data_IF_959966098197
#
_entry.id   IF_959966098197
#
_cell.length_a   1.000
_cell.length_b   1.000
_cell.length_c   1.000
_cell.angle_alpha   90.00
_cell.angle_beta   90.00
_cell.angle_gamma   90.00
#
_symmetry.space_group_name_H-M   'P 1'
#
loop_
_entity.id
_entity.type
_entity.pdbx_description
1 polymer ?
#
# COMPACT_ATOMS: atom_id res chain seq x y z
N UNK A 1 -28.51 10.54 17.60
CA UNK A 1 -27.91 8.98 18.63
C UNK A 1 -26.05 9.44 18.30
N UNK A 2 -25.58 9.15 19.82
CA UNK A 2 -24.85 9.42 20.25
C UNK A 2 -23.50 8.16 19.68
N UNK A 3 -22.32 8.95 18.96
CA UNK A 3 -21.65 8.24 18.21
C UNK A 3 -20.49 8.19 19.24
N UNK A 4 -19.56 7.05 19.54
CA UNK A 4 -18.33 6.82 20.22
C UNK A 4 -17.33 5.94 19.50
N UNK A 5 -16.08 6.13 19.59
CA UNK A 5 -15.25 4.90 19.23
C UNK A 5 -14.37 5.02 20.13
N UNK A 6 -13.09 3.90 20.41
CA UNK A 6 -12.33 3.08 21.42
C UNK A 6 -11.34 2.81 20.09
N UNK A 7 -10.56 2.90 20.56
CA UNK A 7 -8.69 2.22 20.44
C UNK A 7 -8.70 0.86 20.55
N UNK A 8 -8.81 -0.16 20.10
CA UNK A 8 -7.91 -1.56 20.05
C UNK A 8 -6.40 -1.23 20.36
N UNK A 9 -5.91 -1.98 21.37
CA UNK A 9 -4.86 -2.21 21.63
C UNK A 9 -4.04 -3.59 21.88
N UNK A 10 -3.31 -3.88 21.74
CA UNK A 10 -2.68 -5.37 21.88
C UNK A 10 -1.64 -5.12 22.83
N UNK A 11 -1.72 -6.18 24.54
CA UNK A 11 -0.71 -5.82 25.49
C UNK A 11 0.22 -6.39 25.18
N UNK A 12 1.72 -5.50 24.88
CA UNK A 12 2.83 -6.49 24.70
C UNK A 12 3.36 -7.19 25.58
N UNK A 13 3.13 -6.28 26.82
CA UNK A 13 3.45 -7.11 28.13
C UNK A 13 2.58 -6.84 29.17
N UNK A 14 1.05 -7.63 29.55
CA UNK A 14 0.43 -7.59 30.35
C UNK A 14 0.64 -7.09 31.97
N UNK A 15 1.97 -7.09 32.09
CA UNK A 15 2.66 -6.99 33.29
C UNK A 15 2.66 -5.82 33.53
N UNK A 16 3.51 -5.50 32.64
CA UNK A 16 4.07 -3.99 32.72
C UNK A 16 3.19 -2.81 31.93
N UNK A 17 2.04 -3.54 31.47
CA UNK A 17 0.78 -2.39 30.95
C UNK A 17 0.86 -1.99 29.40
N UNK A 18 2.42 -2.02 28.73
CA UNK A 18 3.11 -1.85 27.89
C UNK A 18 1.37 -2.63 26.49
N UNK A 19 1.04 -1.48 25.65
CA UNK A 19 0.32 -1.89 24.87
C UNK A 19 0.38 -1.18 23.34
N UNK A 20 0.41 -1.74 22.62
CA UNK A 20 0.22 -0.75 21.42
C UNK A 20 -0.95 -1.10 20.67
N UNK A 21 -1.34 0.36 19.89
CA UNK A 21 -2.50 0.70 19.69
C UNK A 21 -2.53 0.00 17.74
N UNK A 22 -3.90 -0.66 17.54
CA UNK A 22 -3.74 -1.51 16.18
C UNK A 22 -4.94 -1.51 15.20
N UNK A 23 -6.13 -0.91 16.21
CA UNK A 23 -7.26 -0.72 15.49
C UNK A 23 -8.46 0.14 15.97
N UNK A 24 -8.92 0.73 15.36
CA UNK A 24 -10.46 1.64 16.02
C UNK A 24 -11.51 0.77 15.59
N UNK A 25 -12.29 0.81 16.57
CA UNK A 25 -14.00 0.26 17.17
C UNK A 25 -14.71 1.78 16.99
N UNK A 26 -15.62 1.90 15.92
CA UNK A 26 -16.93 3.44 15.98
C UNK A 26 -17.82 2.82 15.95
N UNK A 27 -18.87 3.37 16.86
CA UNK A 27 -20.28 3.09 17.28
C UNK A 27 -21.07 3.73 16.87
N UNK A 28 -22.29 3.74 16.33
CA UNK A 28 -22.79 4.65 15.90
C UNK A 28 -24.47 3.81 16.18
N UNK A 29 -25.19 3.91 16.98
CA UNK A 29 -26.45 3.20 16.94
C UNK A 29 -25.68 1.99 17.33
N UNK A 30 -26.77 1.43 15.80
CA UNK A 30 -26.73 0.28 15.49
C UNK A 30 -25.52 -0.60 14.72
N UNK A 31 -25.03 0.30 14.25
CA UNK A 31 -23.94 0.56 13.07
C UNK A 31 -22.73 0.67 14.00
N UNK A 32 -21.87 -0.32 13.85
CA UNK A 32 -20.47 -0.51 13.90
C UNK A 32 -19.21 -0.70 12.67
N UNK A 33 -18.15 -0.07 12.59
CA UNK A 33 -17.17 0.14 12.09
C UNK A 33 -15.68 -0.59 12.41
N UNK A 34 -15.25 -1.48 11.96
CA UNK A 34 -14.04 -2.07 12.87
C UNK A 34 -13.07 -2.09 11.92
N UNK A 35 -11.95 -1.48 12.21
CA UNK A 35 -10.18 -1.72 11.17
C UNK A 35 -9.42 -1.75 12.20
N UNK A 36 -8.47 -2.90 11.27
CA UNK A 36 -7.56 -2.91 12.46
C UNK A 36 -6.38 -2.56 11.43
N UNK A 37 -5.23 -2.52 12.01
CA UNK A 37 -3.61 -2.38 10.79
C UNK A 37 -2.92 -3.51 11.20
N UNK A 38 -3.44 -4.46 10.05
CA UNK A 38 -1.70 -5.33 9.62
C UNK A 38 -0.69 -5.12 9.97
N UNK A 39 -0.29 -3.95 9.48
CA UNK A 39 1.25 -3.75 10.28
C UNK A 39 1.51 -3.92 11.54
N UNK A 40 0.69 -3.15 12.33
CA UNK A 40 0.84 -3.01 13.32
C UNK A 40 0.40 -3.95 14.54
N UNK A 41 -0.83 -5.02 14.19
CA UNK A 41 -0.90 -6.34 14.37
C UNK A 41 0.09 -6.74 14.13
N UNK A 42 0.83 -7.42 13.13
CA UNK A 42 2.29 -8.21 13.28
C UNK A 42 3.23 -7.63 13.82
N UNK A 43 3.49 -6.51 14.16
CA UNK A 43 4.40 -5.91 15.33
C UNK A 43 4.04 -6.26 16.36
N UNK A 44 3.44 -5.83 16.96
CA UNK A 44 2.51 -6.25 18.32
C UNK A 44 2.50 -7.99 18.41
N UNK A 45 2.42 -8.84 17.42
CA UNK A 45 2.38 -10.57 17.23
C UNK A 45 3.70 -10.76 17.73
N UNK A 46 4.70 -9.83 17.00
CA UNK A 46 6.51 -10.03 17.58
C UNK A 46 6.70 -10.11 18.99
N UNK A 47 6.48 -9.21 19.38
CA UNK A 47 6.48 -8.87 20.56
C UNK A 47 5.46 -9.19 21.94
N UNK A 48 4.39 -9.99 21.31
CA UNK A 48 3.51 -10.99 22.30
C UNK A 48 4.42 -12.35 22.43
N UNK A 49 5.41 -12.82 21.98
CA UNK A 49 5.80 -13.99 21.73
C UNK A 49 4.94 -15.20 21.77
N UNK A 50 4.81 -16.50 22.53
CA UNK A 50 4.15 -17.35 22.59
C UNK A 50 2.74 -17.08 22.09
N UNK A 51 1.81 -16.26 22.69
CA UNK A 51 0.83 -15.84 22.88
C UNK A 51 0.42 -15.19 21.24
N UNK A 52 1.05 -15.26 20.10
CA UNK A 52 0.67 -14.96 18.93
C UNK A 52 -0.36 -15.39 18.54
N UNK A 53 -0.85 -16.49 18.32
CA UNK A 53 -1.57 -17.72 17.57
C UNK A 53 -3.19 -17.01 18.14
N UNK A 54 -3.21 -16.72 19.47
CA UNK A 54 -4.11 -16.17 20.28
C UNK A 54 -4.98 -14.66 19.45
N UNK A 55 -3.85 -13.98 19.03
CA UNK A 55 -3.85 -12.65 18.54
C UNK A 55 -5.15 -12.37 17.08
N UNK A 56 -5.03 -13.42 16.80
CA UNK A 56 -5.49 -13.62 15.29
C UNK A 56 -7.54 -14.11 15.43
N UNK A 57 -7.05 -15.28 16.51
CA UNK A 57 -8.55 -15.80 16.54
C UNK A 57 -9.10 -14.87 17.47
N UNK A 58 -8.83 -13.87 18.38
CA UNK A 58 -9.82 -12.86 18.83
C UNK A 58 -10.29 -11.72 18.06
N UNK A 59 -9.46 -11.12 17.10
CA UNK A 59 -9.48 -10.35 15.84
C UNK A 59 -10.62 -10.28 15.48
N UNK A 60 -10.11 -12.05 14.93
CA UNK A 60 -11.48 -12.85 13.84
C UNK A 60 -12.26 -12.81 14.59
N UNK A 61 -12.74 -12.95 16.07
CA UNK A 61 -14.06 -13.30 16.24
C UNK A 61 -14.63 -11.95 16.85
N UNK A 62 -13.78 -10.99 17.13
CA UNK A 62 -14.42 -9.60 17.00
C UNK A 62 -14.84 -9.15 15.90
N UNK A 63 -14.39 -9.06 14.76
CA UNK A 63 -14.63 -8.96 13.52
C UNK A 63 -15.94 -9.78 13.08
N UNK A 64 -15.84 -10.88 13.42
CA UNK A 64 -17.00 -11.62 12.47
C UNK A 64 -18.60 -11.42 13.82
N UNK A 65 -17.79 -11.22 15.04
CA UNK A 65 -19.45 -10.97 15.81
C UNK A 65 -20.05 -9.44 15.40
N UNK A 66 -19.40 -8.20 15.18
CA UNK A 66 -19.78 -7.18 14.64
C UNK A 66 -20.14 -7.45 13.32
N UNK A 67 -19.98 -8.14 12.48
CA UNK A 67 -20.30 -8.67 11.04
C UNK A 67 -21.69 -9.12 11.11
N UNK A 68 -22.02 -9.97 12.13
CA UNK A 68 -23.28 -10.71 12.55
C UNK A 68 -24.29 -9.41 13.16
N UNK A 69 -24.06 -8.62 13.84
CA UNK A 69 -24.68 -7.51 14.98
C UNK A 69 -24.97 -6.68 13.63
N UNK A 70 -24.15 -5.75 12.64
CA UNK A 70 -24.07 -5.35 11.69
C UNK A 70 -25.66 -5.92 10.31
N UNK A 71 -25.58 -7.34 10.30
CA UNK A 71 -26.46 -7.99 9.50
C UNK A 71 -28.03 -7.91 10.20
N UNK A 72 -28.07 -8.59 11.15
CA UNK A 72 -29.27 -8.02 12.14
C UNK A 72 -29.57 -7.13 12.18
N UNK A 73 -29.39 -6.47 11.68
CA UNK A 73 -29.93 -4.64 12.14
C UNK A 73 -30.29 -4.03 11.08
N UNK A 74 -30.11 -5.12 9.80
CA UNK A 74 -30.60 -4.73 8.69
C UNK A 74 -31.35 -5.86 8.54
N UNK A 75 -32.37 -6.73 9.06
CA UNK A 75 -32.89 -7.24 9.18
C UNK A 75 -34.48 -7.42 9.54
N UNK A 76 -34.18 -6.44 10.62
CA UNK A 76 -35.80 -6.71 11.85
C UNK A 76 -35.87 -5.42 11.99
N UNK A 77 -36.62 -4.61 10.45
CA UNK A 77 -37.63 -3.76 11.19
C UNK A 77 -39.00 -3.59 11.86
N UNK A 78 -39.27 -4.86 12.55
CA UNK A 78 -40.07 -5.15 13.52
C UNK A 78 -40.01 -5.00 14.76
N UNK A 79 -38.30 -4.87 15.09
CA UNK A 79 -38.47 -4.63 16.68
C UNK A 79 -36.65 -3.55 16.39
N UNK A 80 -37.22 -2.16 17.45
CA UNK A 80 -35.92 -1.80 17.74
C UNK A 80 -35.30 -2.02 18.85
N UNK A 81 -34.08 -2.91 18.73
CA UNK A 81 -33.01 -3.66 19.46
C UNK A 81 -32.05 -2.21 20.17
N UNK A 82 -32.15 -1.76 20.98
CA UNK A 82 -31.10 -0.70 21.56
C UNK A 82 -29.55 -1.55 21.53
N UNK A 83 -28.71 -0.47 21.25
CA UNK A 83 -27.38 -0.76 20.70
C UNK A 83 -26.62 -1.39 21.85
N UNK A 84 -26.36 -2.97 21.16
CA UNK A 84 -25.73 -3.89 22.47
C UNK A 84 -24.39 -3.57 22.92
N UNK A 85 -23.30 -2.67 22.09
CA UNK A 85 -22.47 -1.95 22.64
C UNK A 85 -21.93 -0.38 23.28
N UNK A 86 -22.99 -0.17 24.43
CA UNK A 86 -23.40 0.87 24.53
C UNK A 86 -21.34 2.01 24.92
N UNK A 87 -21.49 2.86 25.41
CA UNK A 87 -20.78 3.97 25.71
C UNK A 87 -19.92 3.64 27.23
N UNK A 88 -21.09 2.69 28.28
CA UNK A 88 -20.63 2.34 29.58
C UNK A 88 -20.30 0.91 29.12
N UNK A 89 -20.64 -0.04 28.33
CA UNK A 89 -20.13 -1.35 27.84
C UNK A 89 -18.34 -1.12 27.70
N UNK A 90 -18.13 -0.13 26.24
CA UNK A 90 -17.06 0.68 26.54
C UNK A 90 -15.95 0.67 27.18
N UNK A 91 -15.96 1.79 28.45
CA UNK A 91 -15.69 2.08 29.60
C UNK A 91 -15.56 0.70 30.32
N UNK A 92 -16.17 0.19 30.30
CA UNK A 92 -16.28 -1.73 31.54
C UNK A 92 -15.12 -2.05 30.81
N UNK A 93 -15.49 -2.15 29.17
CA UNK A 93 -14.35 -3.17 28.87
C UNK A 93 -12.68 -2.18 28.24
N UNK A 94 -12.67 -1.17 29.28
CA UNK A 94 -11.43 -0.78 29.14
C UNK A 94 -10.88 -0.64 30.49
N UNK A 95 -11.77 -0.71 32.01
CA UNK A 95 -11.68 -1.29 33.05
C UNK A 95 -11.09 -2.70 32.90
N UNK A 96 -11.89 -3.83 32.82
CA UNK A 96 -12.05 -4.93 32.52
C UNK A 96 -11.02 -5.62 31.76
N UNK A 97 -11.21 -5.59 30.45
CA UNK A 97 -10.35 -5.89 29.50
C UNK A 97 -8.85 -5.69 29.71
N UNK A 98 -8.08 -6.23 30.43
CA UNK A 98 -6.33 -6.89 30.84
C UNK A 98 -5.72 -7.59 29.83
N UNK A 99 -6.68 -8.26 29.25
CA UNK A 99 -5.57 -9.22 28.49
C UNK A 99 -5.24 -9.10 27.18
N UNK A 100 -5.40 -9.59 25.99
CA UNK A 100 -4.37 -9.62 24.72
C UNK A 100 -4.77 -8.87 23.92
N UNK A 101 -6.29 -8.10 23.90
CA UNK A 101 -6.74 -7.36 23.18
C UNK A 101 -7.47 -6.29 24.88
N UNK A 102 -6.89 -5.07 24.48
CA UNK A 102 -7.38 -3.80 25.28
C UNK A 102 -8.14 -3.14 24.69
N UNK A 103 -8.89 -1.87 25.06
CA UNK A 103 -9.93 -1.63 24.81
C UNK A 103 -9.44 -0.11 25.39
N UNK A 104 -9.31 1.36 24.95
CA UNK A 104 -9.41 2.74 25.23
C UNK A 104 -10.34 3.05 25.62
N UNK A 105 -10.77 4.06 26.27
CA UNK A 105 -12.09 4.84 27.32
C UNK A 105 -12.81 5.33 25.93
N UNK A 106 -14.20 5.17 26.43
CA UNK A 106 -14.47 5.56 25.22
C UNK A 106 -14.73 7.34 24.65
N UNK A 107 -14.67 7.28 23.68
CA UNK A 107 -14.56 8.89 23.29
C UNK A 107 -16.03 9.54 22.37
N UNK A 108 -16.36 10.49 22.52
CA UNK A 108 -17.62 10.93 21.88
C UNK A 108 -17.34 11.61 20.61
N UNK A 109 -18.51 11.32 20.14
CA UNK A 109 -17.98 12.23 18.15
C UNK A 109 -19.19 13.13 18.02
N UNK A 110 -19.42 14.34 18.52
CA UNK A 110 -20.90 15.15 18.03
C UNK A 110 -21.12 15.48 16.41
N UNK A 111 -20.22 14.31 15.67
CA UNK A 111 -20.83 14.38 14.44
C UNK A 111 -21.63 13.65 13.81
N UNK A 112 -22.17 13.96 12.83
CA UNK A 112 -23.07 12.70 11.68
C UNK A 112 -21.72 11.72 11.25
N UNK A 113 -21.67 10.56 11.24
CA UNK A 113 -20.50 9.80 11.14
C UNK A 113 -21.13 9.01 9.95
N UNK A 114 -19.69 9.02 8.91
CA UNK A 114 -20.14 7.77 7.78
C UNK A 114 -18.77 7.39 7.61
N UNK A 115 -18.69 6.74 6.57
CA UNK A 115 -17.59 4.94 6.11
C UNK A 115 -16.04 6.70 5.93
N UNK A 116 -16.00 7.35 5.27
CA UNK A 116 -15.29 8.83 4.89
C UNK A 116 -14.90 9.11 6.26
N UNK A 117 -15.33 9.71 7.07
CA UNK A 117 -15.40 9.87 8.39
C UNK A 117 -14.33 9.08 9.51
N UNK A 118 -14.86 7.57 9.18
CA UNK A 118 -14.32 6.57 10.21
C UNK A 118 -12.42 6.42 9.16
N UNK A 119 -12.96 6.40 8.12
CA UNK A 119 -11.42 6.19 7.08
C UNK A 119 -10.42 7.73 7.56
N UNK A 120 -10.96 8.54 8.07
CA UNK A 120 -9.85 9.75 8.59
C UNK A 120 -9.31 9.64 9.83
N UNK A 121 -10.79 9.27 11.05
CA UNK A 121 -10.39 8.81 11.79
C UNK A 121 -9.13 8.08 12.37
N UNK A 122 -9.38 6.90 11.63
CA UNK A 122 -8.44 5.80 11.57
C UNK A 122 -7.33 6.21 11.19
N UNK A 123 -7.35 6.72 9.98
CA UNK A 123 -5.43 7.09 9.77
C UNK A 123 -5.12 8.08 10.93
N UNK A 124 -5.96 9.34 11.42
CA UNK A 124 -5.33 10.14 12.19
C UNK A 124 -5.00 9.34 13.72
N UNK A 125 -5.67 8.17 14.10
CA UNK A 125 -5.19 7.87 15.40
C UNK A 125 -4.16 6.36 15.01
N UNK A 126 -4.52 5.73 14.09
CA UNK A 126 -4.08 4.43 13.93
C UNK A 126 -2.60 4.25 13.20
N UNK A 127 -2.60 5.19 12.20
CA UNK A 127 -1.81 5.05 10.60
C UNK A 127 -0.48 6.21 11.53
N UNK A 128 -1.09 7.41 11.67
CA UNK A 128 -0.29 8.59 11.81
C UNK A 128 0.96 8.56 11.24
N UNK A 129 0.49 8.94 10.04
CA UNK A 129 1.42 9.03 9.02
C UNK A 129 2.92 9.78 9.30
N UNK A 130 3.99 9.64 9.51
CA UNK A 130 5.20 9.98 9.74
C UNK A 130 5.24 11.07 8.00
N UNK A 131 4.87 11.75 7.94
CA UNK A 131 4.74 12.99 6.75
C UNK A 131 3.02 13.72 6.56
N UNK A 132 2.92 14.36 6.96
CA UNK A 132 1.65 15.37 7.33
C UNK A 132 0.86 15.85 5.83
N UNK A 133 -0.24 16.70 6.07
CA UNK A 133 -1.35 16.75 5.26
C UNK A 133 -1.98 15.87 4.13
N UNK A 134 -2.75 16.20 3.79
CA UNK A 134 -4.98 16.48 4.34
C UNK A 134 -5.46 15.94 3.38
N UNK A 135 -6.71 15.53 4.29
CA UNK A 135 -8.12 15.20 3.57
C UNK A 135 -8.67 15.94 2.58
N UNK A 136 -9.68 14.68 1.57
CA UNK A 136 -10.67 14.40 0.81
C UNK A 136 -10.41 15.11 -0.30
N UNK A 137 -10.95 14.25 -1.44
CA UNK A 137 -11.74 13.51 -1.55
C UNK A 137 -11.39 13.08 -3.21
N UNK A 138 -12.26 11.38 -3.49
CA UNK A 138 -11.85 11.35 -5.06
C UNK A 138 -10.49 9.74 -5.01
N UNK A 139 -11.22 8.83 -5.27
CA UNK A 139 -10.36 7.42 -5.48
C UNK A 139 -8.76 7.60 -6.47
N UNK A 140 -8.06 8.00 -5.30
CA UNK A 140 -6.55 8.09 -5.68
C UNK A 140 -6.22 7.09 -4.67
N UNK A 141 -5.21 6.07 -5.30
CA UNK A 141 -4.84 5.16 -4.70
C UNK A 141 -3.65 6.41 -3.77
N UNK A 142 -3.38 5.75 -2.43
CA UNK A 142 -2.39 6.97 -1.88
C UNK A 142 -0.57 6.59 -2.57
N UNK A 143 -0.61 7.74 -3.02
CA UNK A 143 0.11 7.77 -3.97
C UNK A 143 1.63 7.59 -3.41
N UNK A 144 2.72 6.66 -3.36
CA UNK A 144 3.84 6.54 -2.59
C UNK A 144 4.37 7.28 -3.33
N UNK A 145 5.38 8.09 -2.17
CA UNK A 145 6.46 8.98 -2.12
C UNK A 145 7.40 8.49 -3.42
N UNK A 146 7.70 7.22 -3.60
CA UNK A 146 8.23 6.56 -5.09
C UNK A 146 7.31 7.18 -6.20
N UNK A 147 6.34 6.69 -6.35
CA UNK A 147 5.13 7.09 -7.30
C UNK A 147 5.13 8.68 -7.39
N UNK A 148 4.99 10.04 -6.55
CA UNK A 148 5.43 10.88 -6.90
C UNK A 148 6.40 11.58 -7.20
N UNK A 149 7.59 11.26 -6.93
CA UNK A 149 8.75 11.56 -7.11
C UNK A 149 9.10 10.98 -9.11
N UNK A 150 8.36 10.09 -9.02
CA UNK A 150 8.60 9.27 -10.59
C UNK A 150 7.78 10.30 -11.32
N UNK A 151 6.25 10.72 -11.04
CA UNK A 151 5.40 11.79 -11.88
C UNK A 151 5.62 12.73 -12.02
N UNK A 152 6.74 13.64 -10.97
CA UNK A 152 6.89 14.57 -10.73
C UNK A 152 8.15 15.35 -10.99
N UNK A 153 9.49 14.53 -11.01
CA UNK A 153 10.56 14.44 -11.50
C UNK A 153 10.76 13.65 -12.67
N UNK A 154 10.22 12.80 -13.20
CA UNK A 154 10.31 12.01 -14.54
C UNK A 154 9.11 12.13 -15.62
N UNK A 155 8.13 11.78 -15.15
CA UNK A 155 7.21 11.53 -16.20
C UNK A 155 6.83 13.50 -16.36
N UNK A 156 6.69 14.03 -15.62
CA UNK A 156 6.00 15.79 -15.85
C UNK A 156 7.32 16.11 -17.13
N UNK A 157 8.74 15.66 -17.07
CA UNK A 157 9.29 16.12 -17.69
C UNK A 157 9.75 15.39 -19.39
N UNK A 158 9.16 14.73 -19.36
CA UNK A 158 9.47 13.32 -20.43
C UNK A 158 8.10 13.30 -21.11
N UNK A 159 7.32 13.23 -20.80
CA UNK A 159 5.42 13.03 -21.54
C UNK A 159 5.66 13.72 -22.56
N UNK A 160 6.16 14.32 -23.13
CA UNK A 160 5.69 15.32 -24.59
C UNK A 160 6.86 14.67 -25.16
N UNK A 161 7.96 14.24 -24.96
CA UNK A 161 8.85 13.35 -25.96
C UNK A 161 9.17 11.89 -26.34
N UNK A 162 8.71 11.01 -25.15
CA UNK A 162 8.72 9.43 -25.13
C UNK A 162 7.33 9.41 -24.66
N UNK A 163 6.93 7.83 -24.57
CA UNK A 163 6.17 7.36 -24.24
C UNK A 163 6.26 7.12 -22.88
N UNK A 164 5.37 7.41 -21.92
CA UNK A 164 4.80 7.23 -20.68
C UNK A 164 3.41 6.75 -20.52
N UNK A 165 3.80 6.21 -19.12
CA UNK A 165 2.88 5.10 -18.66
C UNK A 165 1.83 4.14 -19.52
N UNK A 166 2.42 3.40 -20.31
CA UNK A 166 1.95 2.61 -21.23
C UNK A 166 2.24 1.44 -20.76
N UNK A 167 0.66 0.65 -21.47
CA UNK A 167 0.90 -0.68 -21.11
C UNK A 167 1.86 -1.87 -22.41
N UNK A 168 2.53 -2.59 -22.06
CA UNK A 168 2.99 -3.63 -23.23
C UNK A 168 2.47 -4.61 -23.24
N UNK A 169 1.17 -4.78 -24.12
CA UNK A 169 0.63 -6.53 -24.47
C UNK A 169 0.78 -6.74 -25.53
N UNK A 170 0.42 -7.86 -26.05
CA UNK A 170 0.05 -8.61 -27.32
C UNK A 170 0.01 -7.87 -28.52
N UNK A 171 -0.68 -6.81 -28.52
CA UNK A 171 -0.91 -5.82 -29.33
C UNK A 171 0.49 -4.58 -30.00
N UNK A 172 0.94 -4.75 -28.51
CA UNK A 172 2.45 -4.19 -29.04
C UNK A 172 3.48 -4.93 -29.24
N UNK A 173 3.25 -6.04 -28.89
CA UNK A 173 4.44 -6.74 -28.94
C UNK A 173 4.00 -8.26 -29.05
N UNK A 174 3.74 -8.98 -29.97
CA UNK A 174 3.17 -10.38 -30.25
C UNK A 174 3.79 -11.03 -29.76
N UNK A 175 4.69 -11.38 -29.05
CA UNK A 175 5.95 -12.10 -28.59
C UNK A 175 5.57 -12.54 -27.14
N UNK A 176 5.03 -11.48 -26.34
CA UNK A 176 5.06 -11.16 -25.13
C UNK A 176 3.28 -12.04 -24.58
N UNK A 177 3.52 -12.61 -23.80
CA UNK A 177 2.14 -13.28 -23.02
C UNK A 177 1.69 -12.88 -21.80
N UNK A 178 2.61 -11.92 -21.07
CA UNK A 178 2.14 -10.94 -20.37
C UNK A 178 1.73 -9.66 -20.85
N UNK A 179 1.03 -9.00 -19.52
CA UNK A 179 0.53 -7.46 -19.95
C UNK A 179 2.00 -6.58 -18.69
N UNK A 180 2.39 -5.67 -19.33
CA UNK A 180 3.42 -5.10 -18.27
C UNK A 180 3.65 -3.38 -18.46
N UNK A 181 3.48 -2.96 -16.94
CA UNK A 181 3.29 -1.46 -17.16
C UNK A 181 4.62 -0.48 -17.39
N UNK A 182 5.35 0.16 -18.04
CA UNK A 182 6.42 1.10 -17.69
C UNK A 182 5.98 2.24 -17.74
N UNK A 183 6.72 2.78 -17.20
CA UNK A 183 6.59 4.00 -16.40
C UNK A 183 6.78 5.33 -17.47
N UNK A 184 8.21 5.36 -18.24
CA UNK A 184 8.72 5.46 -19.22
C UNK A 184 9.36 4.87 -20.42
N UNK A 185 8.97 5.03 -21.41
CA UNK A 185 9.69 3.66 -22.75
C UNK A 185 10.34 5.16 -23.76
N UNK A 186 11.81 5.27 -24.36
CA UNK A 186 11.55 6.16 -25.80
C UNK A 186 12.56 5.29 -26.75
N UNK A 187 13.11 5.09 -27.60
CA UNK A 187 13.86 5.17 -28.27
C UNK A 187 15.07 6.29 -29.50
N UNK A 188 15.84 5.77 -29.63
CA UNK A 188 16.77 6.69 -30.23
C UNK A 188 18.06 6.11 -30.28
N UNK A 189 18.11 5.38 -31.25
CA UNK A 189 19.69 4.30 -31.67
C UNK A 189 19.61 3.56 -30.80
N UNK A 190 19.36 3.58 -29.06
CA UNK A 190 19.13 2.49 -28.35
C UNK A 190 17.50 2.87 -27.71
N UNK A 191 17.34 2.03 -26.46
CA UNK A 191 16.08 2.35 -25.84
C UNK A 191 16.70 2.99 -24.44
N UNK A 192 15.81 3.93 -24.14
CA UNK A 192 15.84 4.44 -22.30
C UNK A 192 14.80 4.12 -22.53
N UNK A 193 14.60 3.34 -21.40
CA UNK A 193 13.19 2.91 -20.44
C UNK A 193 13.53 2.59 -19.16
N UNK A 194 12.31 2.89 -18.48
CA UNK A 194 11.91 3.32 -16.89
C UNK A 194 11.17 2.39 -15.85
N UNK A 195 11.14 1.78 -14.85
CA UNK A 195 10.14 0.87 -14.29
C UNK A 195 10.36 1.24 -12.87
N UNK A 196 9.13 1.77 -12.39
CA UNK A 196 9.05 1.92 -10.98
C UNK A 196 8.76 0.81 -10.18
N UNK A 197 9.01 0.30 -9.01
CA UNK A 197 8.63 -0.75 -8.13
C UNK A 197 8.42 -0.93 -6.88
N UNK A 198 7.43 -0.52 -6.73
CA UNK A 198 7.46 -0.30 -4.73
C UNK A 198 7.98 -2.32 -4.38
N UNK A 199 8.16 -1.92 -3.17
CA UNK A 199 8.85 -3.43 -2.57
C UNK A 199 8.01 -3.67 -1.36
N UNK A 200 6.64 -2.61 -1.36
CA UNK A 200 6.15 -3.57 -0.33
C UNK A 200 4.58 -4.46 -0.81
N UNK A 201 4.98 -5.40 -1.43
CA UNK A 201 4.84 -6.70 -2.16
C UNK A 201 5.83 -7.98 -1.47
N UNK A 202 5.17 -9.09 -1.64
CA UNK A 202 5.59 -9.86 -1.64
C UNK A 202 6.68 -10.50 -2.16
N UNK A 203 8.08 -10.81 -2.23
CA UNK A 203 9.34 -11.85 -2.74
C UNK A 203 8.49 -12.24 -4.22
N UNK A 204 7.76 -13.22 -3.84
CA UNK A 204 7.27 -13.85 -5.14
C UNK A 204 7.00 -12.99 -5.92
N UNK A 205 5.99 -12.01 -5.46
CA UNK A 205 5.76 -11.03 -6.63
C UNK A 205 6.53 -10.20 -7.27
N UNK A 206 7.65 -9.24 -6.73
CA UNK A 206 8.66 -8.89 -7.07
C UNK A 206 9.61 -9.71 -7.54
N UNK A 207 10.13 -10.40 -7.84
CA UNK A 207 10.35 -11.83 -8.58
C UNK A 207 9.90 -12.31 -9.84
N UNK A 208 8.72 -12.27 -9.76
CA UNK A 208 7.61 -12.05 -11.01
C UNK A 208 7.93 -10.85 -11.91
N UNK A 209 7.72 -9.49 -11.45
CA UNK A 209 7.60 -8.12 -11.70
C UNK A 209 9.02 -7.90 -12.19
N UNK A 210 9.92 -8.06 -11.62
CA UNK A 210 11.38 -8.03 -12.37
C UNK A 210 11.65 -8.96 -13.49
N UNK A 211 11.34 -10.33 -12.97
CA UNK A 211 11.60 -11.32 -14.06
C UNK A 211 11.01 -10.97 -15.61
N UNK A 212 9.91 -10.52 -15.28
CA UNK A 212 8.59 -9.95 -16.31
C UNK A 212 9.22 -8.39 -17.02
N UNK A 213 9.46 -7.61 -16.29
CA UNK A 213 10.55 -6.58 -17.03
C UNK A 213 12.12 -7.31 -18.08
N UNK A 214 13.05 -8.26 -17.01
CA UNK A 214 13.96 -8.49 -17.80
C UNK A 214 13.41 -9.06 -19.34
N UNK A 215 12.37 -10.12 -18.92
CA UNK A 215 12.02 -10.55 -20.29
C UNK A 215 11.55 -9.81 -21.77
N UNK A 216 10.96 -8.52 -21.01
CA UNK A 216 10.30 -7.27 -22.04
C UNK A 216 11.21 -6.71 -22.66
N UNK A 217 12.69 -6.23 -21.99
CA UNK A 217 13.71 -5.76 -22.39
C UNK A 217 14.10 -6.39 -23.56
N UNK A 218 14.57 -7.83 -23.51
CA UNK A 218 15.01 -8.63 -24.22
C UNK A 218 14.46 -8.53 -25.20
N UNK A 219 12.37 -8.63 -25.52
CA UNK A 219 11.59 -9.01 -26.29
C UNK A 219 11.91 -7.28 -27.03
N UNK A 220 11.55 -6.37 -26.41
CA UNK A 220 11.89 -4.74 -27.08
C UNK A 220 13.31 -5.07 -28.28
N UNK A 221 14.37 -5.35 -27.60
CA UNK A 221 15.65 -5.71 -28.02
C UNK A 221 15.63 -7.05 -29.27
N UNK A 222 15.09 -7.63 -29.31
CA UNK A 222 15.26 -8.75 -30.66
C UNK A 222 13.84 -7.84 -31.47
N UNK A 223 12.90 -7.63 -31.29
CA UNK A 223 12.14 -6.37 -32.05
C UNK A 223 12.16 -5.38 -32.90
N UNK A 224 13.52 -4.74 -32.18
CA UNK A 224 13.89 -3.61 -32.42
C UNK A 224 15.31 -3.65 -33.41
N UNK A 225 15.66 -4.87 -33.49
CA UNK A 225 17.57 -5.16 -33.25
C UNK A 225 18.06 -4.31 -33.08
N UNK A 226 18.31 -4.21 -32.09
CA UNK A 226 18.75 -3.37 -30.63
C UNK A 226 19.64 -4.31 -29.80
N UNK A 227 21.08 -3.54 -30.03
CA UNK A 227 21.93 -4.64 -29.05
C UNK A 227 21.82 -4.56 -27.41
N UNK A 228 21.24 -5.40 -26.55
CA UNK A 228 20.88 -4.91 -24.96
C UNK A 228 21.68 -4.39 -24.19
N UNK A 229 23.21 -4.16 -24.59
CA UNK A 229 24.67 -3.67 -23.85
C UNK A 229 24.38 -2.21 -24.05
N UNK A 230 23.92 -1.88 -25.01
CA UNK A 230 23.18 0.05 -25.81
C UNK A 230 22.45 0.45 -25.23
N UNK A 231 21.39 -0.42 -24.85
CA UNK A 231 20.32 0.16 -23.60
C UNK A 231 20.36 0.40 -22.39
N UNK A 232 19.59 1.34 -21.84
CA UNK A 232 19.61 1.99 -21.15
C UNK A 232 18.47 2.04 -20.51
N UNK A 233 17.98 0.49 -19.46
CA UNK A 233 16.77 0.67 -18.58
C UNK A 233 17.21 0.73 -17.13
N UNK A 234 16.77 1.35 -16.99
CA UNK A 234 16.43 1.62 -15.04
C UNK A 234 15.02 1.17 -14.60
N UNK A 235 15.48 0.22 -12.97
CA UNK A 235 14.32 -0.22 -12.50
C UNK A 235 14.42 0.99 -11.08
N UNK A 236 14.01 1.97 -10.60
CA UNK A 236 13.18 2.81 -9.63
C UNK A 236 12.77 2.36 -8.35
N UNK A 237 13.49 1.86 -7.23
CA UNK A 237 13.23 1.52 -6.33
C UNK A 237 14.04 1.51 -4.96
N UNK A 238 13.33 2.69 -4.31
CA UNK A 238 13.50 2.80 -2.87
C UNK A 238 14.20 1.23 -1.70
N UNK A 239 15.26 2.03 -1.41
CA UNK A 239 15.90 1.53 -0.27
C UNK A 239 14.70 0.28 0.64
N UNK A 240 14.23 -0.48 0.96
CA UNK A 240 13.42 -0.67 2.15
C UNK A 240 14.08 -1.18 3.14
N UNK A 241 13.69 -1.24 4.53
CA UNK A 241 14.21 -1.18 5.80
C UNK A 241 15.10 -2.51 5.81
N UNK A 242 16.41 -2.41 6.54
CA UNK A 242 17.28 -3.11 6.60
C UNK A 242 17.32 -4.80 7.33
N UNK A 243 17.43 -5.87 6.79
CA UNK A 243 17.19 -7.09 6.93
C UNK A 243 16.08 -7.59 7.02
N UNK A 244 15.09 -7.26 6.03
CA UNK A 244 13.72 -7.90 5.32
C UNK A 244 14.33 -8.74 4.58
N UNK A 245 13.11 -9.24 3.94
CA UNK A 245 13.29 -9.90 2.80
C UNK A 245 13.08 -9.18 1.34
N UNK A 246 12.56 -8.37 1.61
CA UNK A 246 12.73 -7.09 0.42
C UNK A 246 13.85 -6.33 0.46
N UNK A 247 14.84 -6.32 1.47
CA UNK A 247 16.10 -5.72 1.64
C UNK A 247 17.12 -6.96 0.94
N UNK A 248 16.71 -7.69 1.24
CA UNK A 248 17.83 -8.84 0.28
C UNK A 248 17.53 -8.98 -1.05
N UNK A 249 16.11 -8.81 -1.82
CA UNK A 249 15.72 -8.85 -2.86
C UNK A 249 16.87 -7.50 -3.22
N UNK A 250 16.31 -6.47 -2.89
CA UNK A 250 16.67 -5.30 -3.71
C UNK A 250 18.35 -4.91 -3.56
N UNK A 251 19.16 -5.36 -2.65
CA UNK A 251 20.45 -5.68 -2.91
C UNK A 251 20.59 -6.97 -4.02
N UNK A 252 19.68 -7.79 -4.47
CA UNK A 252 20.33 -9.16 -5.02
C UNK A 252 19.89 -7.80 -6.74
N UNK A 253 18.67 -6.87 -6.54
CA UNK A 253 19.00 -6.14 -8.20
C UNK A 253 19.70 -5.51 -8.25
N UNK A 254 20.75 -5.00 -6.99
CA UNK A 254 22.05 -4.02 -7.86
C UNK A 254 23.10 -5.15 -8.55
N UNK A 255 22.85 -6.38 -9.18
CA UNK A 255 24.04 -6.73 -9.65
C UNK A 255 23.46 -7.15 -11.04
N UNK A 256 22.11 -7.13 -11.22
CA UNK A 256 21.76 -7.13 -12.48
C UNK A 256 21.64 -6.47 -13.62
N UNK A 257 22.47 -7.05 -15.14
CA UNK A 257 23.36 -6.38 -15.45
C UNK A 257 22.39 -5.86 -16.81
N UNK A 258 20.96 -6.37 -16.83
CA UNK A 258 19.77 -5.65 -17.70
C UNK A 258 19.72 -4.15 -17.56
N UNK A 259 19.60 -3.72 -16.50
CA UNK A 259 19.25 -2.47 -15.79
C UNK A 259 20.03 -2.39 -15.07
N UNK A 260 19.36 -0.82 -14.62
CA UNK A 260 20.48 0.14 -13.86
C UNK A 260 19.24 0.20 -12.74
N UNK A 261 19.42 0.02 -11.00
CA UNK A 261 18.54 0.23 -9.90
C UNK A 261 19.47 1.52 -9.58
N UNK A 262 18.28 2.27 -9.21
CA UNK A 262 18.11 3.98 -8.82
C UNK A 262 17.28 4.17 -8.00
N UNK A 263 17.53 4.79 -6.84
CA UNK A 263 16.36 5.75 -5.66
C UNK A 263 15.39 6.47 -6.59
N UNK A 264 14.30 6.56 -5.95
CA UNK A 264 13.44 7.85 -6.88
C UNK A 264 14.00 8.78 -6.10
N UNK A 265 15.09 9.29 -5.36
CA UNK A 265 15.34 10.40 -5.39
C UNK A 265 16.49 10.95 -6.27
N UNK A 266 16.98 9.54 -7.26
CA UNK A 266 18.02 10.11 -8.36
C UNK A 266 17.02 9.77 -9.71
N UNK A 267 15.95 9.97 -9.75
CA UNK A 267 14.86 9.70 -10.48
C UNK A 267 14.75 10.22 -11.76
N UNK A 268 15.79 12.04 -11.40
CA UNK A 268 15.55 12.79 -12.66
C UNK A 268 17.17 12.27 -13.50
N UNK A 269 17.67 11.62 -13.09
CA UNK A 269 19.00 11.47 -14.14
C UNK A 269 18.52 10.89 -15.66
N UNK A 270 17.35 9.74 -15.44
CA UNK A 270 16.38 9.23 -16.51
C UNK A 270 16.15 10.30 -17.40
N UNK A 271 15.23 11.71 -17.01
CA UNK A 271 15.63 12.36 -18.04
C UNK A 271 16.17 13.39 -18.59
N UNK A 272 17.50 13.94 -17.92
CA UNK A 272 18.31 13.74 -18.74
C UNK A 272 19.24 12.90 -19.57
N UNK A 273 18.72 11.72 -19.36
CA UNK A 273 19.49 10.68 -20.12
C UNK A 273 18.91 10.84 -21.59
N UNK A 274 17.21 10.78 -21.11
CA UNK A 274 16.43 11.13 -22.74
C UNK A 274 16.30 12.08 -23.04
N UNK A 275 16.96 13.30 -22.79
CA UNK A 275 17.40 14.42 -23.03
C UNK A 275 18.66 14.60 -24.26
N UNK A 276 19.59 13.90 -23.48
CA UNK A 276 21.10 13.82 -23.83
C UNK A 276 20.40 12.36 -24.91
N UNK A 277 19.96 11.18 -24.96
CA UNK A 277 19.62 11.11 -26.24
C UNK A 277 19.04 11.11 -27.66
N UNK A 278 18.42 11.81 -27.12
CA UNK A 278 16.98 12.54 -28.06
C UNK A 278 16.41 11.36 -28.12
N UNK A 279 15.55 10.68 -27.23
CA UNK A 279 15.05 9.40 -27.48
C UNK A 279 13.28 9.95 -27.53
N UNK A 280 12.40 9.26 -28.48
CA UNK A 280 11.38 9.64 -29.19
C UNK A 280 10.27 8.58 -28.96
N UNK A 281 9.26 8.76 -29.02
CA UNK A 281 8.21 8.02 -29.31
C UNK A 281 8.27 7.04 -31.06
N UNK A 282 8.01 6.02 -30.34
CA UNK A 282 8.20 4.82 -31.51
C UNK A 282 7.04 4.13 -31.52
N UNK A 283 6.27 3.68 -30.71
CA UNK A 283 5.10 3.10 -30.49
C UNK A 283 3.84 4.12 -30.90
N UNK A 284 3.21 2.68 -32.20
CA UNK A 284 2.08 3.73 -32.72
C UNK A 284 0.78 3.48 -31.78
N UNK A 285 0.12 5.20 -31.31
CA UNK A 285 -1.03 5.21 -30.79
C UNK A 285 -2.17 5.04 -30.97
N UNK A 286 -2.06 3.26 -31.44
CA UNK A 286 -3.86 3.09 -31.72
C UNK A 286 -5.21 3.31 -30.69
N UNK A 287 -5.81 4.71 -30.83
CA UNK A 287 -6.60 4.70 -30.45
C UNK A 287 -7.96 4.19 -30.54
#
# INVERSE_FOLDING_TARGET
>A
MKTYYTILKLSTNTIVGDSLSIGLLVCRGNKYWLKVSEHKKNIAKKLLGDKENSVDFVIKQLSTYLKQLNSETQKSNLFTFESFITEDYINYLNVYANGILQFSKASALNDDFDDLKFSKLYSLLIEKNIGGKNEVFQDIKSISLLEQNVQDRLISKVRNRIHTEITIDNSVLKSIYFNYEMDCLGLNGSFVGAKSLSLDHTVQTLEKNVSHYVTLIALLSQKYDKNLNNNKFFLIADEPLYKTPAHKFWEEMKDVSTFKLISSEEVEQVAEIVDKTDARKFLQENY
#
